data_IF_858653810226
#
_entry.id   IF_858653810226
#
_cell.length_a   1.000
_cell.length_b   1.000
_cell.length_c   1.000
_cell.angle_alpha   90.00
_cell.angle_beta   90.00
_cell.angle_gamma   90.00
#
_symmetry.space_group_name_H-M   'P 1'
#
loop_
_entity.id
_entity.type
_entity.pdbx_description
1 polymer ?
#
# COMPACT_ATOMS: atom_id res chain seq x y z
N UNK A 1 9.58 5.17 -12.45
CA UNK A 1 8.44 4.30 -11.27
C UNK A 1 7.30 5.26 -11.50
N UNK A 2 7.84 6.74 -10.95
CA UNK A 2 6.03 7.36 -10.31
C UNK A 2 5.48 7.63 -12.15
N UNK A 3 5.97 7.87 -13.19
CA UNK A 3 5.05 7.53 -14.60
C UNK A 3 4.88 6.65 -15.04
N UNK A 4 5.35 5.37 -14.68
CA UNK A 4 5.07 4.00 -14.97
C UNK A 4 3.85 3.40 -13.59
N UNK A 5 3.42 3.97 -12.74
CA UNK A 5 2.45 3.85 -11.56
C UNK A 5 1.57 4.43 -11.67
N UNK A 6 1.69 6.20 -12.37
CA UNK A 6 0.63 6.98 -12.28
C UNK A 6 -0.73 6.90 -13.08
N UNK A 7 -0.57 5.86 -13.72
CA UNK A 7 -2.88 5.24 -14.24
C UNK A 7 -2.78 4.28 -13.38
N UNK A 8 -2.03 3.94 -12.05
CA UNK A 8 -2.89 3.17 -11.70
C UNK A 8 -3.12 3.69 -9.86
N UNK A 9 -2.93 4.76 -9.75
CA UNK A 9 -2.59 5.29 -7.64
C UNK A 9 -3.76 6.41 -8.28
N UNK A 10 -4.81 6.46 -7.43
CA UNK A 10 -5.18 7.99 -6.65
C UNK A 10 -5.22 8.42 -5.96
N UNK A 11 -4.71 9.76 -5.90
CA UNK A 11 -4.15 10.22 -4.78
C UNK A 11 -4.85 11.25 -4.44
N UNK A 12 -5.83 10.79 -3.01
CA UNK A 12 -7.60 11.27 -2.14
C UNK A 12 -6.64 12.37 -1.49
N UNK A 13 -7.03 13.76 -1.38
CA UNK A 13 -6.46 14.79 -1.08
C UNK A 13 -5.41 15.45 -0.76
N UNK A 14 -4.83 16.18 -0.40
CA UNK A 14 -3.29 16.94 -0.05
C UNK A 14 -2.51 16.12 0.64
N UNK A 15 -2.13 15.07 -0.39
CA UNK A 15 -1.20 13.84 0.44
C UNK A 15 0.55 14.85 0.10
N UNK A 16 1.26 15.18 1.53
CA UNK A 16 2.87 15.83 0.99
C UNK A 16 3.63 15.08 -0.43
N UNK A 17 4.49 16.07 -0.81
CA UNK A 17 4.97 15.63 -1.75
C UNK A 17 6.07 14.45 -1.35
N UNK A 18 6.47 14.58 0.18
CA UNK A 18 7.66 13.71 0.46
C UNK A 18 6.76 12.31 0.40
N UNK A 19 5.57 12.05 0.95
CA UNK A 19 4.96 10.86 0.90
C UNK A 19 4.93 10.12 -0.43
N UNK A 20 4.16 11.47 -1.10
CA UNK A 20 4.18 10.54 -2.65
C UNK A 20 5.57 10.45 -3.44
N UNK A 21 6.14 11.10 -3.12
CA UNK A 21 7.92 10.29 -3.50
C UNK A 21 8.47 9.02 -3.20
N UNK A 22 8.04 8.79 -1.71
CA UNK A 22 8.28 7.62 -0.99
C UNK A 22 7.50 6.85 -1.41
N UNK A 23 6.09 6.51 -1.50
CA UNK A 23 5.20 5.86 -2.57
C UNK A 23 5.84 5.57 -3.65
N UNK A 24 6.64 6.11 -3.81
CA UNK A 24 6.95 5.40 -6.09
C UNK A 24 8.26 4.83 -5.93
N UNK A 25 9.08 5.06 -4.59
CA UNK A 25 10.43 5.17 -4.55
C UNK A 25 11.03 3.32 -4.67
N UNK A 26 11.98 3.25 -5.33
CA UNK A 26 12.16 1.47 -6.15
C UNK A 26 13.27 1.24 -4.95
N UNK A 27 12.11 -0.24 -4.47
CA UNK A 27 12.94 -0.70 -2.90
C UNK A 27 13.94 -1.76 -3.79
N UNK A 28 14.80 -1.73 -3.04
CA UNK A 28 16.24 -3.11 -3.04
C UNK A 28 15.81 -4.16 -1.97
N UNK A 29 16.05 -5.15 -2.18
CA UNK A 29 15.46 -5.75 -1.44
C UNK A 29 14.17 -5.54 -0.46
N UNK A 30 13.25 -5.06 -1.00
CA UNK A 30 12.54 -4.84 0.02
C UNK A 30 11.73 -6.17 0.55
N UNK A 31 10.72 -5.71 1.59
CA UNK A 31 9.38 -6.70 2.25
C UNK A 31 8.32 -7.19 1.08
N UNK A 32 7.66 -7.70 1.85
CA UNK A 32 6.73 -8.86 1.24
C UNK A 32 5.48 -7.94 1.46
N UNK A 33 4.41 -7.56 0.67
CA UNK A 33 2.90 -7.44 0.58
C UNK A 33 2.13 -8.51 0.25
N UNK A 34 1.42 -8.47 1.23
CA UNK A 34 0.52 -9.61 1.81
C UNK A 34 -1.15 -8.87 1.74
N UNK A 35 -2.07 -9.47 1.53
CA UNK A 35 -3.50 -9.78 1.50
C UNK A 35 -3.79 -10.74 2.29
N UNK A 36 -4.20 -10.61 3.30
CA UNK A 36 -5.10 -11.40 4.81
C UNK A 36 -6.29 -11.39 4.43
N UNK A 37 -7.52 -11.96 4.79
CA UNK A 37 -8.75 -12.20 5.29
C UNK A 37 -8.75 -11.42 6.54
N UNK A 38 -9.82 -10.67 6.77
CA UNK A 38 -9.64 -9.80 7.83
C UNK A 38 -9.42 -10.52 9.32
N UNK A 39 -10.42 -11.55 9.38
CA UNK A 39 -10.91 -11.98 10.85
C UNK A 39 -9.17 -12.75 11.15
N UNK A 40 -8.27 -12.95 9.79
CA UNK A 40 -7.20 -13.31 10.31
C UNK A 40 -5.84 -12.19 10.61
N UNK A 41 -6.30 -11.29 10.29
CA UNK A 41 -4.97 -10.06 10.03
C UNK A 41 -4.36 -9.58 11.59
N UNK A 42 -5.12 -9.71 12.38
CA UNK A 42 -4.94 -9.05 14.04
C UNK A 42 -3.56 -10.62 14.59
N UNK A 43 -4.33 -12.01 14.21
CA UNK A 43 -3.03 -12.99 14.39
C UNK A 43 -2.08 -12.76 13.74
N UNK A 44 -2.29 -12.94 12.46
CA UNK A 44 -0.78 -12.57 11.40
C UNK A 44 -0.19 -11.17 11.80
N UNK A 45 -0.26 -10.48 12.05
CA UNK A 45 0.59 -9.48 13.18
C UNK A 45 1.23 -9.86 14.59
N UNK A 46 0.46 -10.72 14.95
CA UNK A 46 0.86 -11.05 16.19
C UNK A 46 2.34 -12.66 15.89
N UNK A 47 2.22 -13.19 14.83
CA UNK A 47 3.22 -13.79 14.83
C UNK A 47 3.93 -13.78 13.34
N UNK A 48 3.74 -12.65 12.97
CA UNK A 48 5.00 -11.99 11.88
C UNK A 48 5.70 -11.01 12.21
N UNK A 49 6.89 -10.72 13.12
CA UNK A 49 7.71 -9.64 13.62
C UNK A 49 7.86 -8.59 12.19
N UNK A 50 7.72 -7.79 12.74
CA UNK A 50 7.66 -6.47 11.83
C UNK A 50 6.73 -5.80 10.96
N UNK A 51 5.95 -7.33 10.80
CA UNK A 51 4.76 -6.70 9.78
C UNK A 51 3.87 -5.70 10.32
N UNK A 52 3.30 -4.65 9.24
CA UNK A 52 2.67 -3.42 9.23
C UNK A 52 1.51 -3.78 8.65
N UNK A 53 0.14 -3.12 9.15
CA UNK A 53 -1.29 -3.20 8.29
C UNK A 53 -1.29 -1.27 7.51
N UNK A 54 -0.87 -1.76 6.34
CA UNK A 54 -0.81 -0.30 5.52
C UNK A 54 -1.90 -0.33 4.88
N UNK A 55 -3.27 -0.46 4.82
CA UNK A 55 -4.43 -0.72 4.42
C UNK A 55 -5.13 -1.88 4.61
N UNK A 56 -6.10 -1.57 3.56
CA UNK A 56 -7.28 -2.63 3.31
C UNK A 56 -7.67 -2.97 1.53
N UNK A 57 -7.91 -4.10 1.23
CA UNK A 57 -8.71 -4.20 -0.18
C UNK A 57 -9.90 -3.93 -0.08
N UNK A 58 -10.61 -2.65 -1.12
CA UNK A 58 -11.47 -3.16 -1.49
C UNK A 58 -12.60 -3.42 -2.68
N UNK A 59 -13.42 -3.54 -3.02
CA UNK A 59 -14.19 -4.10 -4.32
C UNK A 59 -13.57 -3.10 -5.28
N UNK A 60 -13.66 -3.80 -6.65
CA UNK A 60 -12.96 -3.55 -7.96
C UNK A 60 -12.82 -2.07 -8.28
N UNK A 61 -12.47 -0.88 -8.31
CA UNK A 61 -12.83 0.19 -8.89
C UNK A 61 -11.88 0.38 -10.21
N UNK A 62 -12.28 1.30 -10.91
CA UNK A 62 -11.30 1.92 -12.11
C UNK A 62 -10.22 2.26 -11.44
N UNK A 63 -9.45 2.97 -10.37
CA UNK A 63 -8.38 2.49 -9.95
C UNK A 63 -7.84 1.56 -9.11
N UNK A 64 -6.49 0.97 -8.93
CA UNK A 64 -6.04 -0.08 -8.22
C UNK A 64 -5.41 0.20 -7.11
N UNK A 65 -4.76 1.38 -6.76
CA UNK A 65 -4.56 1.83 -5.67
C UNK A 65 -4.92 3.18 -5.17
N UNK A 66 -5.73 3.90 -3.86
CA UNK A 66 -6.51 4.95 -3.20
C UNK A 66 -4.96 5.43 -2.24
N UNK A 67 -4.49 6.44 -2.15
CA UNK A 67 -3.27 6.60 -1.13
C UNK A 67 -4.07 8.29 -0.82
N UNK A 68 -4.92 7.89 1.05
CA UNK A 68 -5.28 8.87 1.41
C UNK A 68 -4.62 9.65 2.82
#
# INVERSE_FOLDING_TARGET
>A
NARYVAPLVHWEGDIPATARTLAVDPQTSGGLLVAVPPASADEYLAVVHDAVRIGEVLAPQQTALIVC
#
